data_IF_502877177928
#
_entry.id   IF_502877177928
#
_cell.length_a   1.000
_cell.length_b   1.000
_cell.length_c   1.000
_cell.angle_alpha   90.00
_cell.angle_beta   90.00
_cell.angle_gamma   90.00
#
_symmetry.space_group_name_H-M   'P 1'
#
loop_
_entity.id
_entity.type
_entity.pdbx_description
1 polymer ?
#
# COMPACT_ATOMS: atom_id res chain seq x y z
N UNK A 1 2.27 13.08 1.66
CA UNK A 1 3.19 12.14 0.69
C UNK A 1 3.75 11.28 1.42
N UNK A 2 3.69 10.13 1.77
CA UNK A 2 4.34 8.72 1.92
C UNK A 2 5.64 8.96 1.38
N UNK A 3 6.84 9.41 1.92
CA UNK A 3 7.76 9.60 0.78
C UNK A 3 8.73 7.78 0.91
N UNK A 4 8.70 7.13 -0.31
CA UNK A 4 9.33 5.62 -0.71
C UNK A 4 10.93 6.34 -0.49
N UNK A 5 11.48 5.88 0.71
CA UNK A 5 12.68 5.89 0.88
C UNK A 5 13.34 4.59 0.18
N UNK A 6 13.53 4.35 -1.34
CA UNK A 6 14.43 3.57 -2.09
C UNK A 6 15.15 2.56 -1.28
N UNK A 7 14.92 1.26 -1.73
CA UNK A 7 16.15 0.25 -1.02
C UNK A 7 17.09 0.56 -2.29
N UNK A 8 18.34 0.75 -1.18
CA UNK A 8 19.88 1.07 -1.76
C UNK A 8 20.69 -0.77 -1.92
N UNK A 9 20.69 -1.15 -3.19
CA UNK A 9 21.19 -2.24 -2.69
C UNK A 9 22.71 -2.79 -1.94
N UNK A 10 22.76 -3.62 -1.12
CA UNK A 10 24.19 -3.78 -0.65
C UNK A 10 25.56 -3.56 -1.86
N UNK A 11 26.32 -2.92 -1.04
CA UNK A 11 27.42 -2.92 -2.18
C UNK A 11 28.11 -4.18 -2.07
N UNK A 12 28.80 -4.61 -3.30
CA UNK A 12 29.50 -5.73 -3.52
C UNK A 12 30.46 -6.07 -2.42
N UNK A 13 30.60 -7.36 -1.45
CA UNK A 13 31.29 -7.37 -0.58
C UNK A 13 31.11 -7.02 1.00
N UNK A 14 29.91 -6.44 0.85
CA UNK A 14 29.28 -5.94 1.96
C UNK A 14 28.86 -7.29 3.38
N UNK A 15 29.30 -8.10 2.79
CA UNK A 15 28.75 -9.28 3.84
C UNK A 15 27.47 -9.59 3.69
N UNK A 16 26.43 -9.03 3.26
CA UNK A 16 25.34 -8.84 3.68
C UNK A 16 24.48 -10.17 3.00
N UNK A 17 24.15 -11.18 3.47
CA UNK A 17 23.66 -12.50 2.35
C UNK A 17 22.23 -11.83 1.89
N UNK A 18 21.73 -12.27 0.60
CA UNK A 18 20.03 -12.32 0.22
C UNK A 18 19.25 -12.39 1.29
N UNK A 19 19.52 -13.06 2.41
CA UNK A 19 18.38 -13.44 3.47
C UNK A 19 18.46 -12.66 3.89
N UNK A 20 19.56 -12.00 4.63
CA UNK A 20 19.48 -10.96 5.57
C UNK A 20 19.26 -8.88 4.84
N UNK A 21 18.98 -9.07 3.70
CA UNK A 21 18.47 -7.94 2.57
C UNK A 21 17.21 -8.65 2.47
N UNK A 22 16.67 -9.46 2.90
CA UNK A 22 14.90 -10.14 2.39
C UNK A 22 14.03 -9.58 3.70
N UNK A 23 14.94 -10.25 4.76
CA UNK A 23 14.23 -9.95 5.98
C UNK A 23 14.21 -8.14 5.91
N UNK A 24 15.12 -7.39 5.97
CA UNK A 24 15.37 -6.11 6.45
C UNK A 24 14.09 -5.22 5.49
N UNK A 25 13.89 -5.82 4.37
CA UNK A 25 12.92 -5.47 2.87
C UNK A 25 11.30 -5.70 3.96
N UNK A 26 11.31 -6.92 4.05
CA UNK A 26 10.17 -6.88 4.66
C UNK A 26 9.74 -6.10 6.20
N UNK A 27 10.69 -6.45 6.82
CA UNK A 27 10.44 -5.72 8.27
C UNK A 27 10.18 -4.27 7.82
N UNK A 28 11.04 -3.31 6.80
CA UNK A 28 10.86 -2.20 6.80
C UNK A 28 9.39 -1.52 6.08
N UNK A 29 9.02 -2.47 5.36
CA UNK A 29 7.91 -2.75 3.78
C UNK A 29 6.30 -2.81 5.33
N UNK A 30 6.46 -3.79 6.02
CA UNK A 30 5.80 -4.12 6.51
C UNK A 30 5.03 -2.64 8.29
N UNK A 31 6.45 -1.93 8.23
CA UNK A 31 5.97 -0.69 9.16
C UNK A 31 5.42 0.29 8.47
N UNK A 32 6.49 0.58 7.59
CA UNK A 32 5.84 1.61 6.61
C UNK A 32 4.08 1.30 6.10
N UNK A 33 3.56 0.25 5.83
CA UNK A 33 2.48 -0.37 5.29
C UNK A 33 1.42 -0.23 6.34
N UNK A 34 1.93 -0.33 7.84
CA UNK A 34 0.95 -0.09 8.69
C UNK A 34 1.31 1.58 9.01
N UNK A 35 1.98 2.39 9.14
CA UNK A 35 1.95 3.76 9.07
C UNK A 35 1.37 4.17 8.13
N UNK A 36 1.21 3.91 6.98
CA UNK A 36 0.28 4.04 5.84
C UNK A 36 -1.44 3.64 6.04
N UNK A 37 -1.93 2.50 6.48
CA UNK A 37 -2.69 2.32 7.19
C UNK A 37 -3.59 3.39 8.19
N UNK A 38 -2.87 3.73 9.26
CA UNK A 38 -2.78 4.42 10.25
C UNK A 38 -3.18 5.67 9.83
N UNK A 39 -2.94 6.12 8.64
CA UNK A 39 -3.01 8.03 8.11
C UNK A 39 -4.20 8.57 9.05
N UNK A 40 -4.33 9.46 9.37
CA UNK A 40 -5.41 10.41 9.94
C UNK A 40 -6.09 10.68 8.05
N UNK A 41 -7.71 10.02 7.78
CA UNK A 41 -7.84 10.71 6.90
C UNK A 41 -9.13 12.07 6.73
N UNK A 42 -9.13 12.20 7.96
CA UNK A 42 -10.35 13.50 8.46
C UNK A 42 -10.48 14.48 7.81
N UNK A 43 -9.40 15.07 7.23
CA UNK A 43 -8.89 16.48 6.48
C UNK A 43 -9.00 16.48 4.64
N UNK A 44 -9.33 15.15 4.32
CA UNK A 44 -9.61 15.16 2.97
C UNK A 44 -10.41 15.84 2.55
N UNK A 45 -10.45 16.36 1.19
CA UNK A 45 -11.60 16.77 0.24
C UNK A 45 -11.85 16.01 -0.78
N UNK A 46 -12.92 15.10 -0.72
CA UNK A 46 -12.83 14.03 -1.44
C UNK A 46 -13.61 14.67 -2.38
N UNK A 47 -13.72 14.21 -3.48
CA UNK A 47 -14.34 14.18 -4.73
C UNK A 47 -15.17 12.85 -5.48
N UNK A 48 -13.70 11.94 -5.16
CA UNK A 48 -14.81 10.97 -5.36
C UNK A 48 -13.56 9.58 -5.28
N UNK A 49 -13.69 8.58 -4.71
CA UNK A 49 -13.50 7.24 -4.33
C UNK A 49 -13.26 6.07 -5.22
N UNK A 50 -12.18 5.81 -5.77
CA UNK A 50 -12.13 4.54 -6.64
C UNK A 50 -12.00 3.20 -5.88
N UNK A 51 -12.39 2.21 -6.05
CA UNK A 51 -12.09 0.95 -5.26
C UNK A 51 -11.56 0.32 -6.67
N UNK A 52 -10.41 -0.42 -6.39
CA UNK A 52 -9.63 -0.84 -7.96
C UNK A 52 -9.24 -2.61 -7.25
N UNK A 53 -8.89 -3.45 -8.46
CA UNK A 53 -8.18 -4.70 -7.86
C UNK A 53 -6.85 -4.12 -8.26
N UNK A 54 -5.52 -4.36 -7.33
CA UNK A 54 -4.15 -4.70 -8.12
C UNK A 54 -3.61 -6.23 -7.88
N UNK A 55 -3.05 -6.73 -9.26
CA UNK A 55 -2.84 -7.85 -8.54
C UNK A 55 -1.35 -8.20 -8.77
N UNK A 56 -0.47 -8.92 -7.57
CA UNK A 56 0.66 -8.80 -6.98
C UNK A 56 1.25 -10.40 -7.62
N UNK A 57 1.76 -10.38 -8.95
CA UNK A 57 2.29 -11.64 -9.23
C UNK A 57 0.92 -12.95 -9.66
N UNK A 58 0.78 -14.03 -9.44
CA UNK A 58 -0.10 -15.11 -10.14
C UNK A 58 -1.90 -15.43 -9.01
N UNK A 59 -1.12 -15.34 -7.51
CA UNK A 59 -2.17 -15.77 -6.59
C UNK A 59 -2.17 -14.57 -5.60
N UNK A 60 -1.92 -13.52 -5.55
CA UNK A 60 -2.20 -12.33 -4.98
C UNK A 60 -3.02 -11.06 -5.12
N UNK A 61 -3.81 -11.03 -4.83
CA UNK A 61 -5.25 -10.15 -5.21
C UNK A 61 -5.38 -8.49 -4.33
N UNK A 62 -4.92 -7.33 -4.57
CA UNK A 62 -4.83 -6.49 -3.86
C UNK A 62 -6.39 -5.39 -4.01
N UNK A 63 -6.62 -5.30 -2.71
CA UNK A 63 -8.09 -4.21 -3.22
C UNK A 63 -7.42 -3.05 -2.77
N UNK A 64 -7.52 -1.75 -3.65
CA UNK A 64 -7.23 -0.23 -2.94
C UNK A 64 -8.28 0.71 -3.44
N UNK A 65 -8.57 1.55 -2.35
CA UNK A 65 -9.23 2.58 -1.99
C UNK A 65 -8.47 3.74 -2.35
N UNK A 66 -8.91 4.44 -3.50
CA UNK A 66 -8.26 5.78 -3.75
C UNK A 66 -8.80 6.90 -3.98
N UNK A 67 -8.19 7.80 -3.62
CA UNK A 67 -8.95 9.31 -3.70
C UNK A 67 -9.03 9.63 -5.15
N UNK A 68 -9.56 10.65 -5.90
CA UNK A 68 -9.54 11.18 -7.00
C UNK A 68 -9.41 12.79 -6.08
N UNK A 69 -8.37 14.13 -6.17
CA UNK A 69 -9.15 15.62 -5.69
C UNK A 69 -8.93 16.14 -6.83
N UNK A 70 -9.45 17.34 -6.42
CA UNK A 70 -10.09 18.75 -7.29
C UNK A 70 -9.30 18.71 -8.40
N UNK A 71 -7.42 18.24 -8.35
CA UNK A 71 -6.39 18.48 -9.07
C UNK A 71 -6.86 17.70 -10.19
N UNK A 72 -7.53 16.25 -9.66
CA UNK A 72 -7.58 15.21 -10.33
C UNK A 72 -6.38 14.17 -10.40
N UNK A 73 -5.36 14.54 -8.98
CA UNK A 73 -4.70 13.65 -8.83
C UNK A 73 -5.34 11.97 -7.88
N UNK A 74 -4.46 10.95 -7.78
CA UNK A 74 -4.96 10.08 -7.35
C UNK A 74 -3.56 9.87 -6.23
N UNK A 75 -4.54 9.95 -4.79
CA UNK A 75 -4.13 9.37 -3.74
C UNK A 75 -4.52 7.84 -3.11
N UNK A 76 -3.57 7.30 -2.97
CA UNK A 76 -3.92 5.88 -2.57
C UNK A 76 -4.40 6.08 -0.73
N UNK A 77 -5.43 6.05 -0.37
CA UNK A 77 -5.88 5.84 1.32
C UNK A 77 -5.78 4.02 1.82
N UNK A 78 -6.34 3.38 1.16
CA UNK A 78 -6.13 1.64 2.10
C UNK A 78 -5.78 0.95 0.66
N UNK A 79 -5.37 -0.53 1.61
CA UNK A 79 -5.21 -2.16 0.65
C UNK A 79 -5.96 -2.95 1.43
N UNK A 80 -6.50 -3.58 0.86
CA UNK A 80 -6.86 -5.06 1.60
C UNK A 80 -6.84 -5.89 0.74
N UNK A 81 -5.87 -6.92 1.11
CA UNK A 81 -6.03 -8.31 0.75
C UNK A 81 -7.49 -9.47 0.43
N UNK A 82 -7.79 -9.63 -1.35
CA UNK A 82 -9.28 -10.27 -1.54
C UNK A 82 -9.17 -9.50 -2.97
N UNK A 83 -10.50 -9.80 -3.38
CA UNK A 83 -11.21 -9.63 -4.60
C UNK A 83 -12.12 -8.13 -4.45
N UNK A 84 -12.58 -7.68 -5.52
CA UNK A 84 -13.18 -6.47 -5.79
C UNK A 84 -14.78 -7.19 -5.48
N UNK A 85 -14.67 -8.70 -6.03
CA UNK A 85 -16.47 -8.71 -6.23
C UNK A 85 -16.26 -9.61 -4.56
N UNK A 86 -15.74 -9.42 -3.40
CA UNK A 86 -15.71 -10.03 -2.44
C UNK A 86 -16.16 -8.60 -1.28
N UNK A 87 -17.87 -8.92 -1.13
CA UNK A 87 -18.17 -7.76 -0.17
C UNK A 87 -17.92 -7.54 0.89
N UNK A 88 -16.78 -8.83 1.77
CA UNK A 88 -16.34 -8.16 2.86
C UNK A 88 -15.48 -7.66 2.96
N UNK A 89 -14.23 -8.04 1.93
CA UNK A 89 -12.88 -7.19 1.48
C UNK A 89 -13.57 -5.14 0.97
N UNK A 90 -14.66 -5.15 0.12
CA UNK A 90 -15.24 -3.84 -0.26
C UNK A 90 -15.65 -3.33 1.15
N UNK A 91 -16.81 -3.79 2.65
CA UNK A 91 -16.88 -3.69 3.45
C UNK A 91 -15.66 -2.72 4.09
N UNK A 92 -15.18 -3.84 4.28
CA UNK A 92 -13.42 -3.66 5.29
C UNK A 92 -12.31 -2.08 4.38
N UNK A 93 -12.89 -2.09 3.27
CA UNK A 93 -12.28 -0.93 2.64
C UNK A 93 -13.31 0.35 3.05
N UNK A 94 -14.27 0.28 3.27
CA UNK A 94 -15.65 1.48 3.16
C UNK A 94 -15.33 1.87 4.69
N UNK A 95 -15.05 1.00 5.61
CA UNK A 95 -14.92 1.37 7.09
C UNK A 95 -13.97 1.95 7.79
N UNK A 96 -12.67 1.93 6.78
CA UNK A 96 -11.09 3.03 6.95
C UNK A 96 -10.84 4.12 7.82
#
# INVERSE_FOLDING_TARGET
MVQFAGLRSAPPGSGISKSAASRRFVALSAARLADFMAADLSALDLLVVQIDGLHLGDDLVLVAAIRVDGERNKHPLALVEGSTENAATIQALLTI
#
